data_IF_992068450021
#
_entry.id   IF_992068450021
#
_cell.length_a   1.000
_cell.length_b   1.000
_cell.length_c   1.000
_cell.angle_alpha   90.00
_cell.angle_beta   90.00
_cell.angle_gamma   90.00
#
_symmetry.space_group_name_H-M   'P 1'
#
loop_
_entity.id
_entity.type
_entity.pdbx_description
1 polymer ?
#
# COMPACT_ATOMS: atom_id res chain seq x y z
N UNK A 1 11.66 -35.38 51.49
CA UNK A 1 10.11 -34.60 51.62
C UNK A 1 10.22 -33.23 50.43
N UNK A 2 9.75 -33.56 49.57
CA UNK A 2 9.35 -32.78 48.34
C UNK A 2 8.18 -32.61 47.77
N UNK A 3 7.50 -31.67 48.20
CA UNK A 3 5.73 -31.65 47.95
C UNK A 3 5.92 -30.31 48.09
N UNK A 4 5.65 -29.72 46.19
CA UNK A 4 5.87 -28.64 45.79
C UNK A 4 4.53 -28.74 45.14
N UNK A 5 3.34 -28.77 45.85
CA UNK A 5 1.80 -28.35 44.43
C UNK A 5 1.95 -26.96 44.17
N UNK A 6 1.93 -27.64 42.87
CA UNK A 6 1.93 -26.30 41.88
C UNK A 6 0.41 -26.35 41.71
N UNK A 7 -0.08 -25.51 42.05
CA UNK A 7 -1.08 -24.81 42.17
C UNK A 7 -1.70 -24.36 40.73
N UNK A 8 -2.35 -25.20 39.68
CA UNK A 8 -2.20 -24.93 38.39
C UNK A 8 -3.58 -24.13 38.04
N UNK A 9 -3.58 -22.88 37.70
CA UNK A 9 -4.58 -21.74 37.95
C UNK A 9 -5.53 -22.09 37.04
N UNK A 10 -6.67 -22.53 37.25
CA UNK A 10 -7.66 -23.46 36.38
C UNK A 10 -8.33 -21.91 35.94
N UNK A 11 -8.26 -21.10 34.65
CA UNK A 11 -8.58 -20.27 34.38
C UNK A 11 -9.97 -21.02 33.94
N UNK A 12 -11.44 -19.87 34.97
CA UNK A 12 -12.49 -20.59 34.49
C UNK A 12 -13.12 -19.42 33.55
N UNK A 13 -13.54 -20.11 32.49
CA UNK A 13 -14.30 -19.33 31.24
C UNK A 13 -15.60 -19.08 31.01
N UNK A 14 -15.61 -17.94 31.29
CA UNK A 14 -17.19 -17.78 31.66
C UNK A 14 -18.14 -17.79 30.32
N UNK A 15 -19.24 -18.31 30.08
CA UNK A 15 -20.00 -17.88 28.77
C UNK A 15 -20.64 -16.56 28.50
N UNK A 16 -20.12 -16.39 27.38
CA UNK A 16 -20.26 -14.94 26.71
C UNK A 16 -21.58 -14.63 26.88
N UNK A 17 -22.77 -15.57 26.88
CA UNK A 17 -24.28 -15.29 27.20
C UNK A 17 -24.69 -14.56 28.64
N UNK A 18 -24.23 -15.98 29.33
CA UNK A 18 -24.85 -15.37 30.39
C UNK A 18 -24.12 -15.89 31.72
N UNK A 19 -22.74 -16.02 31.84
CA UNK A 19 -21.81 -16.03 32.51
C UNK A 19 -21.41 -16.74 32.86
N UNK A 20 -21.91 -17.59 33.18
CA UNK A 20 -21.62 -19.27 33.91
C UNK A 20 -20.52 -19.95 33.53
N UNK A 21 -19.73 -20.80 34.39
CA UNK A 21 -18.64 -21.35 33.97
C UNK A 21 -19.49 -22.35 32.26
N UNK A 22 -18.29 -21.93 31.55
CA UNK A 22 -18.21 -22.41 29.78
C UNK A 22 -17.58 -23.71 29.84
N UNK A 23 -17.99 -24.84 29.19
CA UNK A 23 -16.64 -25.81 28.85
C UNK A 23 -17.04 -25.93 27.34
N UNK A 24 -17.85 -25.46 26.46
CA UNK A 24 -18.40 -25.70 25.07
C UNK A 24 -17.86 -24.59 24.29
N UNK A 25 -17.16 -24.94 23.26
CA UNK A 25 -16.46 -24.00 21.79
C UNK A 25 -16.91 -23.83 20.50
N UNK A 26 -16.63 -22.98 19.51
CA UNK A 26 -17.49 -22.54 18.16
C UNK A 26 -16.34 -23.55 17.89
N UNK A 27 -16.90 -24.82 16.84
CA UNK A 27 -15.84 -25.26 16.24
C UNK A 27 -15.07 -24.70 15.19
N UNK A 28 -16.06 -24.02 14.39
CA UNK A 28 -14.95 -22.56 13.69
C UNK A 28 -14.28 -21.76 14.28
N UNK A 29 -14.50 -21.42 15.66
CA UNK A 29 -13.04 -20.83 16.54
C UNK A 29 -12.27 -21.90 16.66
N UNK A 30 -12.15 -23.00 16.80
CA UNK A 30 -11.10 -23.97 17.11
C UNK A 30 -10.63 -23.90 16.09
N UNK A 31 -10.94 -24.32 14.58
CA UNK A 31 -10.30 -24.12 13.31
C UNK A 31 -9.23 -23.00 13.13
N UNK A 32 -10.18 -22.00 13.30
CA UNK A 32 -9.37 -20.59 13.13
C UNK A 32 -8.89 -20.10 14.33
N UNK A 33 -8.30 -20.62 15.48
CA UNK A 33 -7.24 -20.71 16.32
C UNK A 33 -7.78 -19.39 17.24
N UNK A 34 -8.84 -18.63 17.19
CA UNK A 34 -9.51 -17.77 17.66
C UNK A 34 -8.88 -17.70 19.45
N UNK A 35 -8.79 -16.80 20.27
CA UNK A 35 -9.31 -16.59 21.51
C UNK A 35 -10.29 -17.46 22.51
N UNK A 36 -10.26 -17.89 23.10
CA UNK A 36 -11.28 -19.10 23.94
C UNK A 36 -11.92 -17.87 24.42
N UNK A 37 -11.20 -16.55 25.33
CA UNK A 37 -11.77 -15.53 26.01
C UNK A 37 -12.71 -14.83 25.13
N UNK A 38 -14.23 -14.33 25.54
CA UNK A 38 -15.40 -14.09 25.25
C UNK A 38 -15.66 -15.04 23.68
N UNK A 39 -15.49 -16.25 23.55
CA UNK A 39 -16.30 -17.34 22.97
C UNK A 39 -16.76 -18.79 23.26
N UNK A 40 -16.43 -18.87 24.76
CA UNK A 40 -17.03 -19.88 25.17
C UNK A 40 -18.57 -19.87 25.80
N UNK A 41 -19.17 -21.21 25.65
CA UNK A 41 -20.58 -21.67 25.98
C UNK A 41 -20.56 -22.19 27.37
N UNK A 42 -21.55 -22.27 27.94
CA UNK A 42 -22.06 -23.51 28.91
C UNK A 42 -22.88 -24.42 28.45
N UNK A 43 -23.42 -24.21 27.01
CA UNK A 43 -24.78 -25.09 26.77
C UNK A 43 -25.15 -25.07 25.01
N UNK A 44 -25.26 -25.86 24.37
CA UNK A 44 -25.63 -25.53 22.96
C UNK A 44 -26.66 -24.62 22.63
N UNK A 45 -27.81 -24.51 23.73
CA UNK A 45 -29.21 -23.30 23.82
C UNK A 45 -28.67 -22.00 23.36
N UNK A 46 -27.49 -22.04 24.82
CA UNK A 46 -26.43 -20.85 24.76
C UNK A 46 -25.66 -19.97 23.69
N UNK A 47 -25.23 -21.06 22.99
CA UNK A 47 -24.36 -20.83 21.57
C UNK A 47 -25.22 -20.67 20.27
N UNK A 48 -26.64 -21.45 20.00
CA UNK A 48 -27.68 -21.37 19.34
C UNK A 48 -28.40 -19.51 19.26
N UNK A 49 -28.09 -19.63 20.80
CA UNK A 49 -29.18 -18.08 20.76
C UNK A 49 -27.81 -16.73 20.58
N UNK A 50 -26.47 -17.17 20.96
CA UNK A 50 -25.52 -16.42 20.37
C UNK A 50 -24.80 -16.36 19.40
N UNK A 51 -25.40 -17.32 17.86
CA UNK A 51 -25.01 -17.37 16.72
C UNK A 51 -24.65 -16.45 15.61
N UNK A 52 -26.33 -15.75 15.85
CA UNK A 52 -26.06 -14.61 14.79
C UNK A 52 -25.05 -12.99 15.26
N UNK A 53 -25.25 -12.86 16.37
CA UNK A 53 -24.15 -11.70 17.17
C UNK A 53 -22.69 -12.40 16.71
N UNK A 54 -22.23 -13.75 16.98
CA UNK A 54 -20.97 -14.11 17.20
C UNK A 54 -21.02 -14.39 15.93
N UNK A 55 -20.97 -14.86 14.76
CA UNK A 55 -20.75 -14.99 13.35
C UNK A 55 -19.88 -14.13 13.14
N UNK A 56 -20.10 -12.79 13.30
CA UNK A 56 -19.02 -11.40 13.07
C UNK A 56 -17.50 -11.38 14.05
N UNK A 57 -17.63 -12.32 14.59
CA UNK A 57 -15.94 -12.75 15.50
C UNK A 57 -15.23 -13.75 14.14
N UNK A 58 -15.80 -14.27 13.40
CA UNK A 58 -15.13 -14.81 12.28
C UNK A 58 -14.81 -14.18 10.61
N UNK A 59 -15.51 -12.74 11.16
CA UNK A 59 -15.67 -11.88 10.06
C UNK A 59 -14.39 -10.95 10.08
N UNK A 60 -14.30 -10.73 11.06
CA UNK A 60 -13.22 -9.85 11.86
C UNK A 60 -12.09 -10.79 11.42
N UNK A 61 -11.75 -11.91 12.22
CA UNK A 61 -10.68 -12.68 12.10
C UNK A 61 -10.54 -13.61 10.58
N UNK A 62 -11.70 -13.36 9.86
CA UNK A 62 -11.13 -13.68 8.01
C UNK A 62 -10.63 -12.24 7.70
N UNK A 63 -10.73 -11.49 7.88
CA UNK A 63 -10.40 -10.21 7.50
C UNK A 63 -8.92 -9.95 8.30
N UNK A 64 -7.92 -10.87 9.22
CA UNK A 64 -6.93 -11.24 9.69
C UNK A 64 -6.37 -12.12 10.01
N UNK A 65 -7.35 -13.50 9.32
CA UNK A 65 -6.43 -14.87 8.55
C UNK A 65 -5.01 -14.17 7.54
N UNK A 66 -3.96 -14.62 7.94
CA UNK A 66 -2.72 -14.40 6.78
C UNK A 66 -3.06 -15.89 5.69
N UNK A 67 -3.76 -15.09 4.39
CA UNK A 67 -3.60 -15.27 3.53
C UNK A 67 -2.58 -14.91 2.57
N UNK A 68 -1.35 -15.41 2.66
CA UNK A 68 -0.23 -14.94 1.34
C UNK A 68 -0.38 -13.72 1.37
N UNK A 69 0.82 -12.11 1.68
CA UNK A 69 0.97 -11.72 0.62
C UNK A 69 0.04 -10.38 1.39
N UNK A 70 1.07 -9.74 2.83
CA UNK A 70 1.58 -8.45 2.40
C UNK A 70 0.78 -7.03 1.86
N UNK A 71 -0.91 -6.60 2.06
CA UNK A 71 -1.32 -5.78 1.61
C UNK A 71 -2.59 -4.99 1.89
N UNK A 72 -2.49 -5.04 3.26
CA UNK A 72 -3.58 -4.75 4.51
C UNK A 72 -3.73 -3.02 4.47
N UNK A 73 -2.47 -2.74 4.53
CA UNK A 73 -2.54 -1.17 4.86
C UNK A 73 -2.34 -0.33 3.67
N UNK A 74 -2.11 -1.07 2.48
CA UNK A 74 -1.52 -0.24 1.18
C UNK A 74 -2.72 0.04 0.39
N UNK A 75 -4.04 -1.04 0.83
CA UNK A 75 -5.23 -0.40 0.52
C UNK A 75 -6.42 0.30 1.11
N UNK A 76 -5.34 0.77 2.47
CA UNK A 76 -5.77 2.07 3.09
C UNK A 76 -5.79 3.53 2.62
N UNK A 77 -4.48 2.87 1.82
CA UNK A 77 -3.55 4.70 1.36
C UNK A 77 -4.31 4.91 0.00
N UNK A 78 -5.26 4.19 -0.68
CA UNK A 78 -5.40 4.13 -2.01
C UNK A 78 -5.17 3.72 -2.95
N UNK A 79 -3.77 3.30 -2.90
CA UNK A 79 -2.56 2.50 -4.04
C UNK A 79 -3.26 1.61 -4.70
N UNK A 80 -3.28 1.76 -6.29
CA UNK A 80 -3.80 1.19 -7.34
C UNK A 80 -2.78 0.99 -8.50
N UNK A 81 -2.79 -0.28 -9.20
CA UNK A 81 -2.02 -0.77 -10.27
C UNK A 81 -3.00 -0.14 -11.37
N UNK A 82 -1.61 0.15 -12.10
CA UNK A 82 -1.78 1.20 -13.64
C UNK A 82 -2.69 -0.56 -14.50
N UNK A 83 -3.49 0.52 -15.41
CA UNK A 83 -4.08 -0.01 -16.31
C UNK A 83 -4.27 0.66 -18.01
N UNK A 84 -4.24 0.14 -18.96
CA UNK A 84 -4.65 0.83 -20.00
C UNK A 84 -3.66 2.14 -20.25
N UNK A 85 -2.48 1.87 -20.12
CA UNK A 85 -0.76 3.13 -20.69
C UNK A 85 -1.34 3.56 -19.50
N UNK A 86 -1.97 3.51 -18.18
CA UNK A 86 -2.14 4.62 -17.19
C UNK A 86 -3.33 5.24 -16.92
N UNK A 87 -4.17 5.38 -18.09
CA UNK A 87 -5.36 5.52 -18.47
C UNK A 87 -6.92 5.10 -16.87
N UNK A 88 -6.24 3.90 -16.68
CA UNK A 88 -6.91 3.60 -15.26
C UNK A 88 -6.76 2.48 -13.77
N UNK A 89 -7.29 2.78 -13.74
CA UNK A 89 -6.60 2.11 -11.95
C UNK A 89 -7.31 0.89 -11.31
N UNK A 90 -6.73 -0.47 -10.86
CA UNK A 90 -7.63 -1.39 -10.36
C UNK A 90 -6.70 -1.49 -9.51
N UNK A 91 -7.68 -2.42 -7.85
CA UNK A 91 -6.86 -2.67 -6.78
C UNK A 91 -6.20 -4.32 -7.26
N UNK A 92 -6.59 -4.88 -8.23
CA UNK A 92 -6.07 -6.33 -8.65
C UNK A 92 -5.01 -5.80 -9.73
N UNK A 93 -3.88 -7.21 -9.40
CA UNK A 93 -2.36 -6.97 -10.34
C UNK A 93 -3.43 -7.16 -11.50
N UNK A 94 -2.61 -6.64 -12.47
CA UNK A 94 -3.29 -7.07 -13.61
C UNK A 94 -2.38 -8.48 -14.28
N UNK A 95 -3.03 -9.50 -15.51
CA UNK A 95 -2.57 -10.47 -15.66
C UNK A 95 -1.78 -10.01 -17.29
N UNK A 96 -0.59 -10.50 -16.77
CA UNK A 96 0.49 -10.12 -18.13
C UNK A 96 2.14 -11.00 -17.97
N UNK A 97 2.16 -11.60 -18.47
CA UNK A 97 3.18 -12.37 -18.93
C UNK A 97 4.63 -12.05 -19.31
N UNK A 98 5.40 -11.95 -18.07
CA UNK A 98 6.28 -10.91 -17.45
C UNK A 98 7.54 -12.25 -17.98
N UNK A 99 8.82 -10.81 -18.61
CA UNK A 99 10.19 -11.89 -18.81
C UNK A 99 10.66 -11.99 -17.65
N UNK A 100 10.63 -11.41 -16.13
CA UNK A 100 11.54 -11.41 -15.37
C UNK A 100 10.91 -11.54 -14.09
N UNK A 101 11.65 -11.51 -13.11
CA UNK A 101 11.34 -11.72 -11.72
C UNK A 101 10.82 -10.03 -11.21
N UNK A 102 10.74 -9.16 -11.72
CA UNK A 102 10.11 -7.75 -11.84
C UNK A 102 8.97 -8.07 -11.83
N UNK A 103 7.63 -7.11 -11.08
CA UNK A 103 6.21 -7.24 -10.93
C UNK A 103 5.81 -5.67 -10.43
N UNK A 104 5.30 -4.96 -11.00
CA UNK A 104 4.55 -3.85 -10.91
C UNK A 104 3.92 -3.97 -9.47
N UNK A 105 4.21 -2.56 -8.62
CA UNK A 105 3.60 -2.39 -7.37
C UNK A 105 2.48 -1.80 -7.62
N UNK A 106 1.38 -1.63 -6.79
CA UNK A 106 0.38 -0.44 -6.35
C UNK A 106 1.11 0.81 -6.78
N UNK A 107 1.16 1.93 -7.21
CA UNK A 107 1.43 3.25 -7.20
C UNK A 107 0.44 4.47 -6.03
N UNK A 108 1.51 5.36 -6.03
CA UNK A 108 0.60 6.41 -4.81
C UNK A 108 -0.61 7.48 -6.05
N UNK A 109 -1.23 8.19 -5.48
CA UNK A 109 -1.84 9.59 -6.25
C UNK A 109 -0.84 10.52 -6.79
N UNK A 110 -0.87 10.96 -8.04
CA UNK A 110 0.01 12.21 -8.52
C UNK A 110 0.01 13.02 -7.13
N UNK A 111 1.60 13.24 -6.95
CA UNK A 111 2.21 14.46 -6.70
C UNK A 111 1.10 15.95 -7.41
N UNK A 112 1.06 17.10 -6.36
CA UNK A 112 0.46 18.40 -7.09
C UNK A 112 1.76 18.91 -7.27
N UNK A 113 1.96 19.48 -8.27
CA UNK A 113 2.47 20.81 -8.79
C UNK A 113 2.09 22.85 -8.37
N UNK A 114 2.71 23.46 -7.71
CA UNK A 114 2.54 24.57 -7.19
C UNK A 114 1.98 25.04 -8.41
N UNK A 115 0.78 26.08 -8.71
CA UNK A 115 0.56 27.10 -9.53
C UNK A 115 1.77 28.16 -9.60
N UNK A 116 2.62 28.32 -9.55
CA UNK A 116 3.30 29.45 -10.18
C UNK A 116 4.87 28.90 -10.59
N UNK A 117 4.54 27.62 -11.09
CA UNK A 117 5.67 27.15 -11.83
C UNK A 117 5.41 26.53 -13.49
N UNK A 118 5.95 27.40 -14.43
CA UNK A 118 5.28 27.35 -16.09
C UNK A 118 5.33 25.68 -16.12
N UNK A 119 4.28 25.46 -16.87
CA UNK A 119 3.67 23.84 -17.28
C UNK A 119 3.88 23.63 -18.83
N UNK A 120 4.92 22.36 -19.28
CA UNK A 120 4.43 22.36 -20.48
C UNK A 120 3.34 21.79 -21.24
N UNK A 121 3.02 21.71 -22.68
CA UNK A 121 2.02 21.80 -23.19
C UNK A 121 0.83 20.20 -22.84
N UNK A 122 1.96 19.16 -22.28
CA UNK A 122 1.35 18.22 -21.89
C UNK A 122 1.41 17.72 -20.52
N UNK A 123 1.06 18.63 -20.04
CA UNK A 123 1.36 18.79 -18.41
C UNK A 123 -0.13 18.32 -17.76
N UNK A 124 -1.36 18.56 -18.26
CA UNK A 124 -2.22 17.93 -18.00
C UNK A 124 -3.36 17.02 -18.79
N UNK A 125 -2.59 16.89 -19.68
CA UNK A 125 -3.46 15.75 -20.98
C UNK A 125 -2.44 14.40 -20.83
N UNK A 126 -1.15 14.87 -20.70
CA UNK A 126 -0.39 13.94 -21.01
C UNK A 126 -0.31 13.58 -22.86
N UNK A 127 -0.79 14.49 -23.65
CA UNK A 127 -0.48 14.44 -25.26
C UNK A 127 0.41 16.02 -25.82
N UNK A 128 1.62 15.46 -26.21
CA UNK A 128 2.43 17.02 -26.32
C UNK A 128 2.24 17.31 -28.30
N UNK A 129 1.78 18.75 -27.89
CA UNK A 129 1.01 19.11 -29.05
C UNK A 129 2.27 19.77 -29.69
N UNK A 130 3.22 20.23 -29.15
CA UNK A 130 3.92 21.37 -30.09
C UNK A 130 5.24 19.87 -30.67
N UNK A 131 5.62 19.06 -29.77
CA UNK A 131 6.29 18.11 -30.54
C UNK A 131 5.80 17.41 -31.98
N UNK A 132 5.19 16.89 -31.64
CA UNK A 132 4.45 16.19 -33.13
C UNK A 132 4.86 17.24 -34.49
N UNK A 133 4.60 18.24 -34.23
CA UNK A 133 4.27 19.41 -35.77
C UNK A 133 5.05 20.01 -35.75
N UNK A 134 6.43 20.07 -34.71
CA UNK A 134 7.83 20.85 -34.93
C UNK A 134 8.77 20.46 -35.47
N UNK A 135 9.08 21.21 -36.53
CA UNK A 135 10.57 21.00 -37.58
C UNK A 135 11.71 20.18 -36.62
N UNK A 136 11.75 20.58 -35.82
CA UNK A 136 12.64 19.67 -34.63
C UNK A 136 12.76 18.55 -34.91
N UNK A 137 11.65 17.64 -35.05
CA UNK A 137 12.22 16.03 -35.56
C UNK A 137 13.05 16.05 -36.18
N UNK A 138 13.13 16.61 -37.51
CA UNK A 138 13.89 16.51 -38.75
C UNK A 138 14.88 17.30 -38.54
N UNK A 139 15.06 18.71 -37.68
CA UNK A 139 16.18 19.26 -37.90
C UNK A 139 16.83 19.42 -36.52
N UNK A 140 18.03 19.32 -36.05
CA UNK A 140 18.81 19.81 -35.14
C UNK A 140 18.94 21.57 -34.90
N UNK A 141 18.28 21.78 -33.89
CA UNK A 141 18.13 23.16 -33.58
C UNK A 141 20.27 23.27 -33.06
N UNK A 142 20.47 24.57 -33.80
CA UNK A 142 21.32 25.34 -33.19
C UNK A 142 20.86 26.33 -32.04
N UNK A 143 21.35 26.53 -31.25
CA UNK A 143 20.83 27.10 -30.14
C UNK A 143 21.75 28.17 -29.73
N UNK A 144 21.03 29.29 -29.44
CA UNK A 144 21.56 30.62 -29.14
C UNK A 144 22.45 30.76 -28.31
N UNK A 145 23.34 31.72 -28.12
CA UNK A 145 23.85 31.76 -26.35
C UNK A 145 23.09 31.68 -25.45
N UNK A 146 21.86 32.73 -25.24
CA UNK A 146 20.85 32.56 -24.27
C UNK A 146 19.91 31.30 -24.14
N UNK A 147 19.76 30.65 -25.24
CA UNK A 147 19.41 29.40 -24.68
C UNK A 147 20.21 28.39 -24.33
N UNK A 148 21.41 28.51 -24.99
CA UNK A 148 22.56 27.55 -24.43
C UNK A 148 22.65 28.02 -22.43
N UNK A 149 22.57 29.31 -22.04
CA UNK A 149 22.93 29.60 -20.46
C UNK A 149 21.72 28.76 -19.77
N UNK A 150 20.37 28.92 -20.55
CA UNK A 150 19.47 28.45 -19.98
C UNK A 150 19.53 26.53 -19.88
N UNK A 151 19.76 26.20 -20.47
CA UNK A 151 19.86 24.53 -20.90
C UNK A 151 21.18 24.82 -19.69
N UNK A 152 22.24 25.02 -19.13
CA UNK A 152 23.41 24.55 -18.73
C UNK A 152 22.81 24.87 -17.46
N UNK A 153 22.05 25.98 -16.95
CA UNK A 153 21.12 26.05 -15.69
C UNK A 153 20.23 24.60 -15.36
N UNK A 154 19.37 24.73 -16.00
CA UNK A 154 18.31 23.14 -15.97
C UNK A 154 19.22 22.05 -16.05
N UNK A 155 20.42 21.94 -16.46
CA UNK A 155 21.13 21.05 -16.53
C UNK A 155 21.45 20.73 -15.01
N UNK A 156 22.15 21.88 -14.44
CA UNK A 156 22.75 22.28 -13.30
C UNK A 156 21.77 21.55 -11.96
N UNK A 157 20.76 21.96 -12.40
CA UNK A 157 19.56 21.91 -11.18
C UNK A 157 18.93 20.54 -11.64
N UNK A 158 18.93 19.87 -12.35
CA UNK A 158 18.97 18.64 -12.56
C UNK A 158 19.78 17.32 -11.73
N UNK A 159 20.90 18.04 -11.90
CA UNK A 159 21.80 17.43 -11.25
C UNK A 159 21.80 17.33 -10.02
N UNK A 160 21.61 17.94 -9.32
CA UNK A 160 21.11 18.46 -7.60
C UNK A 160 20.25 17.90 -7.01
N UNK A 161 18.73 17.78 -8.48
CA UNK A 161 17.81 16.79 -8.43
C UNK A 161 18.35 15.02 -7.87
N UNK A 162 19.43 14.87 -8.97
CA UNK A 162 19.44 13.78 -8.81
C UNK A 162 20.54 13.00 -7.78
N UNK A 163 21.49 14.15 -7.73
CA UNK A 163 22.27 13.92 -6.18
C UNK A 163 21.44 13.41 -5.13
N UNK A 164 20.72 14.34 -4.82
CA UNK A 164 19.19 14.12 -4.32
C UNK A 164 18.54 12.66 -3.81
N UNK A 165 18.13 12.01 -5.24
CA UNK A 165 17.47 10.87 -5.26
C UNK A 165 18.61 9.68 -4.89
N UNK A 166 19.84 10.24 -5.56
CA UNK A 166 21.11 9.24 -5.31
C UNK A 166 21.63 8.66 -3.42
N UNK A 167 21.39 10.11 -2.60
CA UNK A 167 21.31 10.27 -1.47
C UNK A 167 20.00 8.99 -0.45
N UNK A 168 19.04 8.60 -1.45
CA UNK A 168 18.16 8.12 -0.82
C UNK A 168 18.12 6.21 -1.12
N UNK A 169 19.11 6.13 -1.64
CA UNK A 169 19.34 4.65 -2.34
C UNK A 169 19.84 3.44 -1.33
N UNK A 170 19.01 2.60 -1.01
CA UNK A 170 19.13 1.99 0.28
C UNK A 170 18.35 0.25 0.34
N UNK A 171 18.69 -0.46 0.57
CA UNK A 171 17.46 -1.42 0.80
C UNK A 171 16.51 -1.25 2.01
N UNK A 172 15.28 -1.34 1.47
CA UNK A 172 13.85 -1.01 1.53
C UNK A 172 13.44 0.31 1.74
N UNK A 173 14.11 1.12 0.86
CA UNK A 173 13.38 2.58 0.40
C UNK A 173 12.74 2.25 -1.09
N UNK A 174 11.46 2.24 -1.08
CA UNK A 174 10.63 1.88 -2.66
C UNK A 174 10.53 3.24 -3.00
N UNK A 175 10.57 2.79 -4.53
CA UNK A 175 10.46 3.86 -5.55
C UNK A 175 10.00 5.12 -5.68
N UNK A 176 8.60 4.88 -4.75
CA UNK A 176 7.70 5.86 -4.74
C UNK A 176 8.21 6.87 -3.95
N UNK A 177 8.89 6.45 -2.64
CA UNK A 177 9.29 7.40 -1.47
C UNK A 177 10.72 8.36 -2.15
N UNK A 178 11.61 7.25 -3.33
CA UNK A 178 12.49 8.25 -4.40
C UNK A 178 12.08 9.18 -5.19
N UNK A 179 10.99 8.96 -5.76
CA UNK A 179 9.93 9.78 -6.74
C UNK A 179 9.28 11.13 -5.45
N UNK A 180 8.93 11.15 -4.61
CA UNK A 180 8.32 11.85 -3.77
C UNK A 180 9.25 13.22 -3.37
N UNK A 181 10.88 12.52 -2.96
CA UNK A 181 11.99 13.49 -3.00
C UNK A 181 12.59 14.05 -4.20
N UNK A 182 12.43 13.40 -5.31
CA UNK A 182 12.65 13.79 -6.71
C UNK A 182 11.36 15.07 -6.97
N UNK A 183 10.61 15.15 -6.34
CA UNK A 183 9.09 15.64 -7.02
C UNK A 183 9.44 17.23 -6.14
N UNK A 184 9.80 16.95 -4.65
CA UNK A 184 10.17 17.86 -3.39
C UNK A 184 11.20 18.99 -4.25
N UNK A 185 12.13 17.97 -4.31
CA UNK A 185 13.45 18.70 -4.75
C UNK A 185 13.40 19.63 -5.69
N UNK A 186 12.76 19.14 -7.08
CA UNK A 186 12.12 19.61 -8.24
C UNK A 186 11.39 21.32 -8.26
N UNK A 187 10.41 21.02 -7.43
CA UNK A 187 9.93 22.44 -7.00
C UNK A 187 10.63 23.38 -6.30
N UNK A 188 11.55 23.14 -5.26
CA UNK A 188 12.22 23.74 -4.43
C UNK A 188 13.22 24.55 -5.17
N UNK A 189 14.18 23.69 -5.86
CA UNK A 189 15.50 23.89 -7.01
C UNK A 189 14.81 25.58 -7.84
#
# INVERSE_FOLDING_TARGET
>A
MAGGSDAAETTSLSCVRCGKPAHLQCPKCMELKLPREGAAFCTQDCFKASWTSHKSVHLKAKLSAPGTGENSSLVSEGWRYCIKKGQARTPKLPHFDWTGTLRPYPISSKLTVPAYIELPDWALDGTPKVEPNSDLQHVVEIKTPDQIERMRETCRIAREVLDAAARMIRPGVTTDEIDRVVHEATITA
#
